data_IF_055023662998
#
_entry.id   IF_055023662998
#
_cell.length_a   1.000
_cell.length_b   1.000
_cell.length_c   1.000
_cell.angle_alpha   90.00
_cell.angle_beta   90.00
_cell.angle_gamma   90.00
#
_symmetry.space_group_name_H-M   'P 1'
#
loop_
_entity.id
_entity.type
_entity.pdbx_description
1 polymer ?
#
# COMPACT_ATOMS: atom_id res chain seq x y z
N UNK A 1 15.15 -20.35 8.97
CA UNK A 1 13.72 -20.67 7.97
C UNK A 1 13.66 -20.28 6.30
N UNK A 2 13.28 -21.54 6.23
CA UNK A 2 13.13 -21.82 4.60
C UNK A 2 12.04 -20.37 3.95
N UNK A 3 12.01 -19.56 2.86
CA UNK A 3 10.98 -19.12 2.40
C UNK A 3 10.87 -19.27 0.96
N UNK A 4 9.92 -19.26 0.63
CA UNK A 4 9.16 -19.79 -0.92
C UNK A 4 8.41 -18.59 -1.31
N UNK A 5 8.35 -18.24 -2.48
CA UNK A 5 8.21 -17.02 -3.33
C UNK A 5 7.35 -17.41 -4.41
N UNK A 6 5.93 -17.13 -4.58
CA UNK A 6 5.28 -17.27 -5.77
C UNK A 6 4.54 -15.29 -6.34
N UNK A 7 3.88 -15.65 -7.35
CA UNK A 7 3.10 -14.40 -7.37
C UNK A 7 1.81 -14.78 -7.40
N UNK A 8 1.42 -13.47 -7.42
CA UNK A 8 -0.53 -13.58 -7.30
C UNK A 8 -1.06 -13.58 -8.63
N UNK A 9 -1.83 -14.28 -8.45
CA UNK A 9 -2.92 -14.53 -9.99
C UNK A 9 -3.01 -12.85 -10.62
N UNK A 10 -2.24 -13.16 -12.02
CA UNK A 10 -2.46 -11.63 -12.66
C UNK A 10 -0.41 -11.42 -12.41
N UNK A 11 -0.08 -11.58 -11.80
CA UNK A 11 1.30 -11.47 -12.14
C UNK A 11 2.38 -10.78 -11.22
N UNK A 12 3.33 -10.54 -10.72
CA UNK A 12 4.10 -9.73 -10.29
C UNK A 12 3.46 -7.87 -10.40
N UNK A 13 2.88 -7.42 -11.05
CA UNK A 13 2.10 -5.83 -11.23
C UNK A 13 1.23 -6.30 -9.61
N UNK A 14 0.76 -7.58 -9.20
CA UNK A 14 -0.30 -7.60 -8.33
C UNK A 14 0.00 -7.72 -6.82
N UNK A 15 1.14 -8.17 -7.03
CA UNK A 15 2.07 -8.94 -5.92
C UNK A 15 2.70 -9.84 -5.70
N UNK A 16 3.11 -10.50 -4.49
CA UNK A 16 3.69 -11.96 -4.07
C UNK A 16 3.80 -12.27 -3.15
N UNK A 17 3.62 -13.64 -3.14
CA UNK A 17 2.95 -14.62 -1.65
C UNK A 17 4.81 -15.29 -1.31
N UNK A 18 5.26 -14.82 0.13
CA UNK A 18 5.59 -15.26 1.21
C UNK A 18 5.67 -16.02 1.20
N UNK A 19 6.08 -17.72 1.73
CA UNK A 19 5.40 -18.52 2.69
C UNK A 19 6.87 -18.79 3.55
N UNK A 20 6.51 -18.47 4.69
CA UNK A 20 8.07 -18.72 5.31
C UNK A 20 7.44 -20.36 6.38
N UNK A 21 8.60 -21.22 6.27
CA UNK A 21 8.43 -22.05 6.58
C UNK A 21 7.25 -23.07 6.37
N UNK A 22 6.87 -24.27 7.13
CA UNK A 22 5.92 -25.00 6.94
C UNK A 22 4.78 -24.37 7.66
N UNK A 23 3.50 -24.60 7.32
CA UNK A 23 1.82 -23.82 7.56
C UNK A 23 1.41 -24.71 8.50
N UNK A 24 1.08 -24.08 10.12
CA UNK A 24 0.34 -24.95 11.18
C UNK A 24 -0.76 -24.68 10.87
N UNK A 25 -1.89 -25.91 11.35
CA UNK A 25 -3.35 -25.23 11.35
C UNK A 25 -3.24 -23.84 11.83
N UNK A 26 -4.16 -23.37 11.02
CA UNK A 26 -4.74 -21.57 11.61
C UNK A 26 -3.29 -20.70 10.98
N UNK A 27 -2.85 -20.89 9.93
CA UNK A 27 -1.36 -19.67 9.84
C UNK A 27 -1.78 -18.49 9.96
N UNK A 28 -0.38 -18.05 10.89
CA UNK A 28 -0.54 -16.24 10.66
C UNK A 28 -0.66 -16.10 9.05
N UNK A 29 -1.22 -14.80 8.74
CA UNK A 29 -1.29 -14.51 7.54
C UNK A 29 -0.86 -12.83 7.75
N UNK A 30 -0.02 -12.37 6.89
CA UNK A 30 -0.12 -10.97 6.77
C UNK A 30 -0.68 -10.45 5.61
N UNK A 31 -1.79 -9.84 5.20
CA UNK A 31 -1.71 -9.17 3.89
C UNK A 31 -1.07 -7.61 4.00
N UNK A 32 0.13 -7.17 3.32
CA UNK A 32 0.54 -5.79 3.28
C UNK A 32 0.30 -4.77 1.72
N UNK A 33 -0.49 -3.66 1.77
CA UNK A 33 -0.25 -2.93 0.56
C UNK A 33 1.08 -2.14 0.50
N UNK A 34 1.81 -2.63 0.03
CA UNK A 34 3.53 -1.99 -0.64
C UNK A 34 3.07 -0.41 0.11
N UNK A 35 3.98 -0.14 0.58
CA UNK A 35 3.93 1.51 0.57
C UNK A 35 5.64 2.16 0.89
N UNK A 36 6.37 2.13 0.08
CA UNK A 36 7.25 2.41 -0.40
C UNK A 36 8.13 3.43 0.31
N UNK A 37 7.11 4.50 1.06
CA UNK A 37 8.02 5.79 1.98
C UNK A 37 8.18 4.65 3.71
N UNK A 38 6.97 3.74 4.00
CA UNK A 38 6.85 3.25 5.14
C UNK A 38 8.10 2.29 5.18
N UNK A 39 8.15 1.31 3.93
CA UNK A 39 8.57 -0.09 3.91
C UNK A 39 10.57 0.11 3.94
N UNK A 40 10.66 1.09 2.60
CA UNK A 40 12.04 1.02 2.02
C UNK A 40 12.48 2.28 2.89
N UNK A 41 11.75 3.77 2.96
CA UNK A 41 12.45 4.54 3.17
C UNK A 41 12.31 5.36 4.64
N UNK A 42 11.58 4.01 5.61
CA UNK A 42 11.42 4.09 7.17
C UNK A 42 10.91 5.61 7.31
N UNK A 43 9.46 5.99 6.57
CA UNK A 43 8.71 6.84 6.93
C UNK A 43 7.95 7.33 8.31
N UNK A 44 8.42 8.26 9.23
CA UNK A 44 7.73 8.02 10.49
C UNK A 44 6.60 8.86 10.55
N UNK A 45 5.96 9.03 8.90
CA UNK A 45 4.84 9.65 9.24
C UNK A 45 3.14 8.70 8.94
N UNK A 46 3.66 7.39 8.63
CA UNK A 46 2.71 6.01 8.76
C UNK A 46 3.37 4.70 9.65
N UNK A 47 1.98 3.81 9.62
CA UNK A 47 2.68 2.75 10.80
C UNK A 47 3.25 1.91 9.79
N UNK A 48 3.35 1.88 8.68
CA UNK A 48 3.15 0.84 7.30
C UNK A 48 4.40 -0.09 7.87
N UNK A 49 5.68 0.57 7.54
CA UNK A 49 6.94 0.08 8.33
C UNK A 49 7.01 -0.53 9.55
N UNK A 50 6.41 -0.20 10.49
CA UNK A 50 6.49 -1.12 11.74
C UNK A 50 5.49 -1.96 11.79
N UNK A 51 4.37 -2.02 11.16
CA UNK A 51 3.48 -2.76 11.09
C UNK A 51 3.90 -4.08 10.15
N UNK A 52 4.48 -3.79 9.42
CA UNK A 52 5.57 -5.00 8.73
C UNK A 52 6.24 -5.48 8.88
N UNK A 53 7.07 -4.79 9.71
CA UNK A 53 8.66 -5.48 10.72
C UNK A 53 7.64 -6.03 12.05
N UNK A 54 6.71 -5.57 12.42
CA UNK A 54 6.00 -6.42 13.44
C UNK A 54 5.50 -7.87 13.08
N UNK A 55 4.95 -7.83 11.69
CA UNK A 55 3.93 -8.97 11.30
C UNK A 55 5.11 -10.32 10.79
N UNK A 56 6.42 -9.72 10.06
CA UNK A 56 7.24 -10.19 9.84
C UNK A 56 8.28 -11.02 10.92
N UNK A 57 8.19 -10.31 12.33
CA UNK A 57 8.95 -11.16 13.55
C UNK A 57 7.88 -11.91 14.26
N UNK A 58 6.48 -12.17 14.19
CA UNK A 58 4.98 -13.02 14.50
C UNK A 58 5.57 -13.81 13.68
N UNK A 59 5.64 -14.01 12.43
CA UNK A 59 5.92 -14.79 11.68
C UNK A 59 6.34 -15.86 12.24
N UNK A 60 7.58 -15.08 11.82
CA UNK A 60 9.06 -16.48 12.23
C UNK A 60 9.07 -16.35 13.59
N UNK A 61 8.51 -15.88 14.44
CA UNK A 61 8.52 -16.49 16.20
C UNK A 61 7.44 -18.13 16.42
N UNK A 62 6.59 -17.97 15.26
CA UNK A 62 6.11 -18.59 15.12
C UNK A 62 6.35 -20.35 14.08
N UNK A 63 7.70 -20.21 13.35
CA UNK A 63 8.17 -20.85 12.82
C UNK A 63 7.45 -21.18 11.38
N UNK A 64 6.53 -20.51 11.17
CA UNK A 64 5.54 -20.39 9.79
C UNK A 64 4.75 -19.28 9.68
N UNK A 65 4.27 -19.32 8.46
CA UNK A 65 3.42 -17.90 7.95
C UNK A 65 3.18 -17.80 6.69
N UNK A 66 2.65 -16.55 6.35
CA UNK A 66 2.30 -16.21 4.93
C UNK A 66 2.82 -14.51 5.15
N UNK A 67 3.03 -13.78 4.10
CA UNK A 67 3.19 -12.46 3.46
C UNK A 67 2.74 -12.61 2.72
N UNK A 68 1.35 -11.74 2.39
CA UNK A 68 1.49 -11.07 0.72
C UNK A 68 1.49 -9.95 0.49
N UNK A 69 2.28 -9.52 -0.23
CA UNK A 69 2.94 -8.04 -0.16
C UNK A 69 2.02 -7.83 -1.68
N UNK A 70 1.40 -7.44 -1.52
CA UNK A 70 0.16 -6.35 -2.77
C UNK A 70 0.82 -5.08 -3.46
N UNK A 71 1.08 -5.05 -4.88
CA UNK A 71 1.21 -3.88 -5.68
C UNK A 71 0.73 -2.79 -5.56
N UNK A 72 -0.15 -2.11 -4.56
CA UNK A 72 -1.15 -1.41 -4.29
C UNK A 72 -0.73 -0.21 -4.26
N UNK A 73 0.11 0.22 -4.17
CA UNK A 73 0.53 1.68 -3.59
C UNK A 73 -0.29 2.73 -3.79
N UNK A 74 -0.30 3.59 -2.56
CA UNK A 74 -1.43 4.80 -2.94
C UNK A 74 -2.93 4.44 -2.43
N UNK A 75 -3.14 3.47 -2.15
CA UNK A 75 -4.43 2.68 -2.33
C UNK A 75 -4.64 2.46 -3.44
N UNK A 76 -4.03 1.84 -4.14
CA UNK A 76 -4.36 1.29 -5.63
C UNK A 76 -4.14 2.74 -6.41
N UNK A 77 -3.85 3.93 -5.97
CA UNK A 77 -3.62 5.31 -7.04
C UNK A 77 -2.57 5.27 -7.39
N UNK A 78 -1.24 4.38 -7.26
CA UNK A 78 0.11 4.43 -6.96
C UNK A 78 0.73 5.92 -6.11
N UNK A 79 1.91 5.67 -6.80
CA UNK A 79 3.12 6.32 -5.88
C UNK A 79 2.70 7.68 -6.10
N UNK A 80 2.86 8.35 -7.54
CA UNK A 80 2.87 9.70 -7.87
C UNK A 80 1.75 10.64 -7.59
N UNK A 81 0.55 9.69 -7.06
CA UNK A 81 -0.63 10.32 -6.60
C UNK A 81 -0.48 10.37 -5.06
N UNK A 82 0.06 9.24 -4.52
CA UNK A 82 0.44 9.53 -2.96
C UNK A 82 1.20 10.82 -2.49
N UNK A 83 2.00 11.13 -3.69
CA UNK A 83 3.04 12.09 -3.08
C UNK A 83 2.46 13.52 -3.69
N UNK A 84 1.65 13.57 -4.25
CA UNK A 84 0.21 14.63 -5.08
C UNK A 84 -0.31 14.96 -3.49
N UNK A 85 -0.62 13.53 -3.20
CA UNK A 85 -1.77 13.89 -1.72
C UNK A 85 -1.51 14.07 -0.65
N UNK A 86 0.17 13.41 -0.56
CA UNK A 86 0.66 14.39 0.92
C UNK A 86 0.96 15.73 0.65
N UNK A 87 1.32 16.08 -0.44
CA UNK A 87 1.14 17.66 -0.93
C UNK A 87 0.88 18.43 -0.05
N UNK A 88 -1.09 17.94 -0.66
CA UNK A 88 -2.04 18.58 -0.81
C UNK A 88 -2.19 18.47 1.12
N UNK A 89 -1.99 16.77 1.52
CA UNK A 89 -2.43 17.01 3.02
C UNK A 89 -1.54 18.23 3.43
N UNK A 90 -0.08 18.12 3.49
CA UNK A 90 0.75 19.21 4.11
C UNK A 90 0.41 20.92 3.99
N UNK A 91 0.24 21.16 2.41
CA UNK A 91 0.23 22.62 2.20
C UNK A 91 -1.55 22.74 2.33
N UNK A 92 -2.31 22.19 2.66
CA UNK A 92 -3.97 22.54 2.74
C UNK A 92 -4.49 21.88 4.08
N UNK A 93 -3.86 21.34 4.57
CA UNK A 93 -4.40 20.64 6.16
C UNK A 93 -5.32 19.06 5.44
N UNK A 94 -5.30 18.84 4.63
CA UNK A 94 -7.07 18.29 3.48
C UNK A 94 -6.25 16.28 4.26
N UNK A 95 -7.29 15.75 4.86
CA UNK A 95 -7.22 14.43 4.77
C UNK A 95 -7.37 13.82 4.02
N UNK A 96 -6.37 12.74 3.81
CA UNK A 96 -5.68 11.64 2.55
C UNK A 96 -7.30 11.77 1.99
N UNK A 97 -8.55 11.08 2.35
CA UNK A 97 -9.40 10.90 1.19
C UNK A 97 -9.97 12.34 0.33
N UNK A 98 -9.89 13.54 1.18
CA UNK A 98 -10.59 14.71 0.50
C UNK A 98 -9.06 15.00 -0.39
N UNK A 99 -8.06 14.30 -0.32
CA UNK A 99 -6.59 15.32 -1.31
C UNK A 99 -6.85 14.38 -2.26
N UNK A 100 -7.60 12.84 -1.90
CA UNK A 100 -7.49 11.98 -3.59
C UNK A 100 -8.91 12.60 -4.09
N UNK A 101 -9.71 12.59 -3.90
CA UNK A 101 -11.14 13.14 -4.33
C UNK A 101 -10.75 14.31 -5.49
N UNK A 102 -9.98 15.03 -4.53
CA UNK A 102 -9.55 16.50 -5.46
C UNK A 102 -8.37 15.74 -6.53
N UNK A 103 -7.50 15.10 -6.71
CA UNK A 103 -7.13 14.55 -7.61
C UNK A 103 -7.77 13.80 -8.79
N UNK A 104 -9.19 13.22 -8.78
CA UNK A 104 -10.10 12.73 -9.36
C UNK A 104 -9.82 11.29 -9.29
N UNK A 105 -9.52 10.66 -7.93
CA UNK A 105 -9.54 9.12 -7.29
C UNK A 105 -10.25 9.04 -6.84
N UNK A 106 -10.97 7.72 -6.62
CA UNK A 106 -11.84 6.95 -5.84
C UNK A 106 -11.25 6.94 -4.19
N UNK A 107 -11.71 7.12 -2.83
CA UNK A 107 -11.01 7.30 -1.63
C UNK A 107 -10.08 6.02 -1.82
N UNK A 108 -10.61 4.68 -1.73
CA UNK A 108 -9.75 3.57 -2.00
C UNK A 108 -10.02 2.48 -3.14
N UNK A 109 -8.86 2.34 -4.04
CA UNK A 109 -9.06 1.44 -5.08
C UNK A 109 -8.45 -0.14 -5.12
N UNK A 110 -8.03 -0.68 -4.25
CA UNK A 110 -7.46 -1.09 -3.85
C UNK A 110 -8.35 -3.05 -3.94
N UNK A 111 -7.97 -3.77 -4.44
CA UNK A 111 -8.69 -5.15 -4.47
C UNK A 111 -7.74 -6.18 -3.54
N UNK A 112 -8.75 -6.93 -2.56
CA UNK A 112 -8.06 -7.90 -1.79
C UNK A 112 -8.63 -9.41 -2.57
N UNK A 113 -9.20 -9.30 -3.79
CA UNK A 113 -9.14 -10.40 -4.25
C UNK A 113 -8.20 -11.79 -4.58
N UNK A 114 -7.32 -11.14 -5.52
CA UNK A 114 -6.41 -11.90 -5.76
C UNK A 114 -5.39 -12.84 -5.08
N UNK A 115 -5.32 -12.19 -3.54
CA UNK A 115 -4.84 -12.50 -2.25
C UNK A 115 -5.62 -13.89 -1.28
N UNK A 116 -7.08 -13.20 -1.26
CA UNK A 116 -8.00 -14.14 -0.93
C UNK A 116 -8.26 -15.41 -1.93
N UNK A 117 -8.25 -15.13 -2.90
CA UNK A 117 -8.25 -16.64 -3.75
C UNK A 117 -7.19 -17.72 -3.95
N UNK A 118 -5.95 -16.72 -4.29
CA UNK A 118 -4.80 -17.86 -3.84
C UNK A 118 -4.40 -18.36 -2.83
N UNK A 119 -4.91 -17.58 -1.54
CA UNK A 119 -4.79 -18.39 -0.02
C UNK A 119 -5.89 -19.75 -0.07
N UNK A 120 -7.08 -19.01 -0.67
CA UNK A 120 -8.11 -20.23 -0.72
C UNK A 120 -7.94 -21.33 -1.20
N UNK A 121 -7.47 -20.96 -2.83
CA UNK A 121 -7.47 -21.99 -3.88
C UNK A 121 -6.10 -22.96 -3.90
N UNK A 122 -4.94 -21.98 -4.21
CA UNK A 122 -3.65 -22.39 -4.18
C UNK A 122 -2.90 -23.12 -2.95
N UNK A 123 -3.24 -22.33 -1.79
CA UNK A 123 -2.88 -22.72 -0.68
C UNK A 123 -3.64 -23.68 0.40
N UNK A 124 -5.12 -23.65 -0.21
CA UNK A 124 -5.50 -24.37 0.23
C UNK A 124 -6.67 -24.15 1.56
N UNK A 125 -6.36 -22.51 2.11
CA UNK A 125 -6.31 -22.72 3.48
C UNK A 125 -7.90 -22.31 3.90
N UNK A 126 -8.63 -23.11 4.49
CA UNK A 126 -9.56 -22.62 4.95
C UNK A 126 -9.83 -21.94 6.39
N UNK A 127 -9.09 -21.92 7.09
CA UNK A 127 -9.44 -20.52 8.23
C UNK A 127 -7.97 -20.45 8.61
N UNK A 128 -7.58 -19.29 9.11
CA UNK A 128 -6.29 -18.13 9.68
C UNK A 128 -6.68 -17.24 10.17
N UNK A 129 -5.50 -16.93 11.07
CA UNK A 129 -5.29 -15.61 11.87
C UNK A 129 -4.38 -14.69 11.17
N UNK A 130 -5.17 -13.48 10.74
CA UNK A 130 -4.97 -12.59 9.48
C UNK A 130 -4.37 -11.19 10.98
N UNK A 131 -3.51 -11.05 10.78
CA UNK A 131 -2.56 -9.51 11.15
C UNK A 131 -3.05 -8.26 10.07
N UNK A 132 -3.99 -7.91 11.30
CA UNK A 132 -5.06 -6.81 10.16
C UNK A 132 -5.67 -5.91 11.32
N UNK A 133 -5.56 -4.93 11.07
CA UNK A 133 -6.81 -3.65 11.41
C UNK A 133 -7.90 -3.27 10.55
N UNK A 134 -7.67 -3.77 9.53
CA UNK A 134 -8.82 -3.66 8.19
C UNK A 134 -9.61 -4.22 8.24
N UNK A 135 -11.28 -3.56 8.71
CA UNK A 135 -11.91 -4.73 8.39
C UNK A 135 -12.31 -4.80 7.05
N UNK A 136 -11.71 -4.18 6.17
CA UNK A 136 -12.11 -4.91 4.36
C UNK A 136 -11.34 -5.59 3.85
N UNK A 137 -9.61 -6.06 4.79
CA UNK A 137 -9.09 -7.15 4.41
C UNK A 137 -9.82 -8.65 5.32
N UNK A 138 -10.65 -8.10 6.18
CA UNK A 138 -11.43 -9.61 6.72
C UNK A 138 -12.72 -9.66 5.39
N UNK A 139 -13.06 -9.17 5.45
CA UNK A 139 -14.53 -9.20 4.62
C UNK A 139 -13.61 -9.87 3.34
N UNK A 140 -13.09 -9.06 2.30
CA UNK A 140 -12.71 -10.03 1.16
C UNK A 140 -11.97 -11.50 1.86
N UNK A 141 -11.27 -12.06 2.64
CA UNK A 141 -10.99 -12.99 3.00
C UNK A 141 -12.32 -13.95 3.25
N UNK A 142 -13.03 -13.84 3.98
CA UNK A 142 -14.72 -14.18 4.84
C UNK A 142 -15.36 -14.93 3.28
N UNK A 143 -15.32 -13.24 2.02
CA UNK A 143 -16.06 -13.41 1.08
C UNK A 143 -15.86 -14.74 0.24
N UNK A 144 -14.21 -14.97 -0.29
CA UNK A 144 -13.66 -15.83 -0.70
C UNK A 144 -13.73 -17.32 0.18
N UNK A 145 -14.72 -17.45 1.06
CA UNK A 145 -14.92 -18.72 2.11
C UNK A 145 -13.95 -18.92 3.15
N UNK A 146 -13.06 -17.88 3.30
CA UNK A 146 -12.02 -18.45 4.49
C UNK A 146 -12.81 -17.71 6.04
N UNK A 147 -12.27 -18.68 6.87
CA UNK A 147 -12.86 -18.23 8.68
C UNK A 147 -11.67 -17.77 8.78
N UNK A 148 -12.13 -15.88 9.44
CA UNK A 148 -10.48 -15.57 9.65
C UNK A 148 -10.73 -14.86 11.04
N UNK A 149 -9.78 -15.52 11.91
CA UNK A 149 -9.28 -14.17 13.45
C UNK A 149 -9.06 -13.11 12.96
N UNK A 150 -9.04 -12.14 13.31
CA UNK A 150 -8.34 -11.24 12.85
C UNK A 150 -7.78 -10.91 14.28
N UNK A 151 -6.35 -10.41 14.12
CA UNK A 151 -5.21 -9.98 15.11
C UNK A 151 -4.53 -8.54 15.29
N UNK A 152 -4.80 -8.44 15.93
CA UNK A 152 -4.33 -6.70 16.02
C UNK A 152 -3.34 -6.59 15.84
N UNK A 153 -2.33 -5.31 15.21
CA UNK A 153 -0.81 -5.14 14.77
C UNK A 153 -0.97 -3.69 14.82
N UNK A 154 -0.47 -3.31 15.83
CA UNK A 154 -0.38 -1.99 16.60
C UNK A 154 1.03 -1.73 17.18
N UNK A 155 1.21 -0.37 16.24
CA UNK A 155 2.56 0.21 16.42
C UNK A 155 2.02 1.75 16.83
N UNK A 156 2.48 1.99 17.61
CA UNK A 156 2.86 3.64 18.36
C UNK A 156 2.86 4.62 17.46
N UNK A 157 2.08 5.56 17.56
CA UNK A 157 2.85 6.79 16.42
C UNK A 157 3.72 7.74 16.92
N UNK A 158 5.20 7.38 16.06
CA UNK A 158 6.00 8.73 16.31
C UNK A 158 6.04 9.65 16.05
N UNK A 159 5.25 10.41 15.14
CA UNK A 159 4.37 11.84 14.78
C UNK A 159 3.34 12.04 14.42
N UNK A 160 3.52 13.36 14.52
CA UNK A 160 1.86 14.18 14.97
C UNK A 160 0.95 13.89 13.78
N UNK A 161 1.92 13.74 12.07
CA UNK A 161 1.60 13.10 10.72
C UNK A 161 0.94 11.95 11.49
N UNK A 162 1.89 10.79 11.76
CA UNK A 162 1.19 9.47 11.70
C UNK A 162 -0.24 9.64 12.87
N UNK A 163 -0.02 10.12 14.12
CA UNK A 163 -1.35 10.55 14.78
C UNK A 163 -2.10 10.39 13.78
N UNK A 164 -2.16 11.85 13.18
CA UNK A 164 -3.62 12.12 12.46
C UNK A 164 -3.68 11.11 10.96
N UNK A 165 -2.85 9.98 10.75
CA UNK A 165 -2.86 9.13 9.37
C UNK A 165 -3.62 7.87 9.80
N UNK A 166 -3.23 7.56 11.35
CA UNK A 166 -4.20 6.87 12.04
C UNK A 166 -5.10 6.69 12.65
N UNK A 167 -5.51 7.81 13.27
CA UNK A 167 -7.27 9.15 13.52
C UNK A 167 -7.85 8.59 11.91
N UNK A 168 -7.38 9.07 10.73
CA UNK A 168 -8.63 9.09 9.23
C UNK A 168 -8.46 7.83 9.52
N UNK A 169 -7.42 6.45 9.37
CA UNK A 169 -7.67 4.86 9.51
C UNK A 169 -8.74 4.77 10.02
N UNK A 170 -9.11 5.35 11.29
CA UNK A 170 -10.32 4.90 12.25
C UNK A 170 -11.31 5.61 12.01
N UNK A 171 -11.41 6.40 11.73
CA UNK A 171 -12.68 7.23 11.54
C UNK A 171 -13.22 6.96 10.14
N UNK A 172 -12.82 6.91 9.55
CA UNK A 172 -12.89 6.87 8.12
C UNK A 172 -13.07 5.24 7.31
N UNK A 173 -12.23 4.87 7.55
CA UNK A 173 -12.55 3.16 7.24
C UNK A 173 -12.91 2.04 8.48
N UNK A 174 -12.95 2.86 10.04
CA UNK A 174 -13.25 1.55 10.66
C UNK A 174 -12.18 0.64 11.07
N UNK A 175 -10.52 1.20 11.09
CA UNK A 175 -9.84 0.43 11.42
C UNK A 175 -9.74 0.01 12.54
N UNK A 176 -9.46 -0.97 13.44
CA UNK A 176 -9.63 -1.46 14.38
C UNK A 176 -8.28 -1.23 15.09
N UNK A 177 -7.74 -0.14 15.82
CA UNK A 177 -6.83 0.58 16.37
C UNK A 177 -7.25 1.25 17.91
N UNK A 178 -6.12 1.24 18.76
CA UNK A 178 -6.67 1.40 20.64
C UNK A 178 -7.03 3.18 20.08
N UNK A 179 -7.51 3.96 21.02
CA UNK A 179 -7.99 4.97 21.05
C UNK A 179 -6.80 6.05 20.83
N UNK A 180 -6.20 6.83 20.02
CA UNK A 180 -4.99 7.64 19.67
C UNK A 180 -5.40 8.88 21.01
N UNK A 181 -4.53 8.75 22.02
CA UNK A 181 -4.68 9.85 22.88
C UNK A 181 -4.37 11.16 22.14
N UNK A 182 -5.24 12.25 21.93
CA UNK A 182 -4.74 13.28 21.40
C UNK A 182 -3.93 14.26 22.55
N UNK A 183 -2.69 13.68 22.36
CA UNK A 183 -1.79 14.85 23.12
C UNK A 183 -1.98 16.40 22.00
N UNK A 184 -2.32 17.30 22.80
CA UNK A 184 -2.01 18.64 22.45
C UNK A 184 -1.22 18.90 22.46
N UNK A 185 -0.55 19.55 21.26
CA UNK A 185 1.05 20.20 21.13
C UNK A 185 0.94 20.88 22.04
N UNK A 186 2.24 21.40 22.94
CA UNK A 186 2.72 22.67 23.52
C UNK A 186 3.05 23.30 22.26
N UNK A 187 2.65 24.39 22.22
CA UNK A 187 2.95 25.35 21.73
C UNK A 187 4.64 25.74 21.93
N UNK A 188 5.32 25.42 20.87
CA UNK A 188 6.78 25.57 20.60
C UNK A 188 6.77 25.90 19.13
N UNK A 189 7.02 27.41 19.08
CA UNK A 189 6.84 28.26 17.63
C UNK A 189 8.75 27.23 17.13
N UNK A 190 8.60 26.67 16.30
CA UNK A 190 9.50 26.38 15.52
C UNK A 190 9.60 27.21 13.73
N UNK A 191 10.15 28.23 13.85
CA UNK A 191 10.60 29.11 12.80
C UNK A 191 10.77 28.15 11.69
N UNK A 192 9.69 28.54 10.56
CA UNK A 192 9.85 27.89 9.13
C UNK A 192 11.52 28.67 8.63
N UNK A 193 11.78 27.83 8.71
CA UNK A 193 13.09 28.10 7.25
C UNK A 193 12.42 28.24 5.70
N UNK A 194 12.57 29.19 5.20
CA UNK A 194 12.02 28.36 3.73
C UNK A 194 12.93 27.67 2.82
N UNK A 195 12.05 26.63 2.21
CA UNK A 195 12.23 25.58 1.60
C UNK A 195 12.69 26.01 0.28
N UNK A 196 13.59 25.69 -0.37
CA UNK A 196 13.88 25.96 -1.40
C UNK A 196 13.66 25.33 -2.76
N UNK A 197 12.67 26.71 -3.45
CA UNK A 197 12.38 26.24 -4.95
C UNK A 197 12.87 25.56 -5.49
N UNK A 198 12.03 24.23 -5.75
CA UNK A 198 12.57 23.48 -6.41
C UNK A 198 12.20 24.20 -7.82
N UNK A 199 12.68 24.33 -8.73
CA UNK A 199 12.63 24.22 -10.33
C UNK A 199 12.10 23.23 -10.90
N UNK A 200 10.53 23.58 -11.90
CA UNK A 200 10.11 22.96 -12.61
C UNK A 200 11.50 22.09 -13.54
N UNK A 201 11.48 20.40 -13.15
CA UNK A 201 12.26 19.04 -14.36
C UNK A 201 11.76 19.77 -15.84
N UNK A 202 12.34 20.14 -16.62
CA UNK A 202 12.63 20.53 -17.60
C UNK A 202 11.21 20.13 -18.40
N UNK A 203 10.54 21.01 -19.46
CA UNK A 203 9.84 20.40 -20.42
C UNK A 203 10.09 19.75 -21.47
N UNK A 204 9.75 18.63 -21.49
CA UNK A 204 10.03 17.82 -22.46
C UNK A 204 10.46 18.19 -24.12
N UNK A 205 11.62 18.37 -24.40
CA UNK A 205 12.28 19.42 -25.69
C UNK A 205 11.40 18.68 -26.27
N UNK A 206 11.10 19.95 -27.42
CA UNK A 206 10.07 19.07 -28.80
C UNK A 206 10.62 18.59 -29.95
N UNK A 207 12.07 18.47 -29.42
CA UNK A 207 13.10 17.17 -30.47
C UNK A 207 12.72 15.84 -30.43
N UNK A 208 12.09 15.67 -28.94
CA UNK A 208 11.87 14.14 -28.54
C UNK A 208 10.70 13.74 -29.03
N UNK A 209 9.56 15.02 -28.91
CA UNK A 209 7.88 14.65 -29.87
C UNK A 209 8.13 14.12 -31.48
N UNK A 210 9.18 14.97 -31.48
CA UNK A 210 9.22 15.11 -33.01
C UNK A 210 10.07 13.80 -33.30
N UNK A 211 11.00 13.20 -32.19
CA UNK A 211 10.99 11.58 -32.88
C UNK A 211 10.36 10.27 -32.75
N UNK A 212 9.58 10.48 -31.42
CA UNK A 212 8.32 10.05 -31.48
C UNK A 212 7.38 9.99 -32.44
N UNK A 213 6.77 10.84 -32.85
CA UNK A 213 6.03 10.93 -34.28
C UNK A 213 6.67 10.65 -35.17
N UNK A 214 8.48 10.39 -36.13
CA UNK A 214 8.62 10.28 -36.90
C UNK A 214 8.57 8.52 -36.63
N UNK A 215 9.01 7.91 -35.47
CA UNK A 215 8.98 6.20 -35.12
C UNK A 215 7.36 5.64 -35.45
N UNK A 216 5.90 6.66 -35.21
CA UNK A 216 4.95 6.14 -35.16
C UNK A 216 4.36 6.35 -36.53
N UNK A 217 4.90 6.96 -37.28
CA UNK A 217 4.64 7.15 -38.96
C UNK A 217 5.20 5.93 -39.89
N UNK A 218 6.55 5.76 -39.18
CA UNK A 218 7.50 4.54 -39.67
C UNK A 218 6.54 3.20 -39.43
N UNK A 219 6.39 3.29 -38.49
CA UNK A 219 5.59 1.89 -37.58
C UNK A 219 4.30 1.89 -38.71
N UNK A 220 3.30 2.73 -38.40
CA UNK A 220 2.14 2.86 -39.78
C UNK A 220 2.36 2.36 -41.20
N UNK A 221 3.05 2.89 -41.64
CA UNK A 221 3.90 2.60 -43.41
C UNK A 221 4.34 1.09 -43.27
N UNK A 222 4.75 0.46 -42.39
CA UNK A 222 5.18 -0.74 -42.53
C UNK A 222 4.23 -1.89 -42.32
N UNK A 223 2.92 -1.27 -41.13
CA UNK A 223 1.59 -2.17 -40.88
C UNK A 223 0.67 -2.09 -42.44
N UNK A 224 0.68 -1.23 -42.87
CA UNK A 224 -0.34 -0.84 -43.84
C UNK A 224 0.47 -1.62 -45.41
N UNK A 225 1.73 -1.36 -45.27
CA UNK A 225 2.61 -2.59 -46.73
C UNK A 225 2.55 -3.65 -46.26
N UNK A 226 2.03 -4.43 -45.32
CA UNK A 226 1.74 -5.76 -45.09
C UNK A 226 0.04 -6.49 -45.19
N UNK A 227 -0.34 -5.42 -45.52
CA UNK A 227 -2.09 -6.07 -45.67
C UNK A 227 -2.61 -5.43 -47.30
N UNK A 228 -1.41 -5.39 -48.02
CA UNK A 228 -1.57 -5.20 -49.33
C UNK A 228 -1.36 -6.44 -50.35
#
# INVERSE_FOLDING_TARGET
>A
MRVRVAELPGGSSVGSVLLFGELQADPLVRMHSRCLYGDALRSEDCDCGPELDLSLDRIQAEGGGVLIYLEQEGRGAGLLTKAKGLRLSQTRGWDTYKAYRSLGFPADLRSYEPAAFFLRFELGLGRIRLLTNSPNKVAALRCAGIEVTPVTVHTEPQTERARKYLSDKQILQNHDLPPLLRTLPSATTAQHEPVMSISPVGVVSRTVVQTATRIIKRLRALVDGYNS
#
